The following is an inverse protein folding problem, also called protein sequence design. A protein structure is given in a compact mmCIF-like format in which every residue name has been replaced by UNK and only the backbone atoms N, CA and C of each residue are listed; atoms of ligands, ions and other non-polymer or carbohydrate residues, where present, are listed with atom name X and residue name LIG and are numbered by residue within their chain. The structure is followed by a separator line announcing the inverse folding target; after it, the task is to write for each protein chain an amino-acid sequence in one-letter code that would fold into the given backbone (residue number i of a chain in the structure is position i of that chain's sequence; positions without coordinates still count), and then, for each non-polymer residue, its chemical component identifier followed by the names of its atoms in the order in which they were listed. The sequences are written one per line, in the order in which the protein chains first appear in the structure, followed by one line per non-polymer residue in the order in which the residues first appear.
data_IF_448007199836
#
_entry.id   IF_448007199836
#
_cell.length_a   1.000
_cell.length_b   1.000
_cell.length_c   1.000
_cell.angle_alpha   90.00
_cell.angle_beta   90.00
_cell.angle_gamma   90.00
#
_symmetry.space_group_name_H-M   'P 1'
#
loop_
_entity.id
_entity.type
_entity.pdbx_description
1 polymer ?
#
# COMPACT_ATOMS: atom_id res chain seq x y z
N UNK A 1 -7.16 0.56 -19.39
CA UNK A 1 -7.89 1.14 -18.49
C UNK A 1 -7.08 2.25 -17.39
N UNK A 2 -8.13 2.91 -16.35
CA UNK A 2 -7.47 3.61 -15.95
C UNK A 2 -7.00 3.18 -14.25
N UNK A 3 -5.53 3.30 -13.95
CA UNK A 3 -4.97 2.69 -12.53
C UNK A 3 -4.78 3.78 -12.26
N UNK A 4 -5.51 3.37 -10.84
CA UNK A 4 -4.78 4.86 -9.46
C UNK A 4 -3.95 3.83 -8.20
N UNK A 5 -2.88 4.20 -8.00
CA UNK A 5 -2.41 4.07 -6.76
C UNK A 5 -2.22 5.00 -6.03
N UNK A 6 -2.52 4.46 -4.80
CA UNK A 6 -2.89 5.35 -3.46
C UNK A 6 -1.66 4.41 -2.36
N UNK A 7 -0.62 4.93 -1.90
CA UNK A 7 -0.04 4.69 -0.62
C UNK A 7 0.81 5.28 0.21
N UNK A 8 1.71 4.89 1.56
CA UNK A 8 2.56 5.80 1.70
C UNK A 8 3.83 5.86 0.89
N UNK A 9 5.05 6.25 1.36
CA UNK A 9 6.41 6.16 1.30
C UNK A 9 7.39 5.06 0.29
N UNK A 10 6.07 3.47 0.88
CA UNK A 10 6.42 2.34 0.18
C UNK A 10 5.70 1.78 -1.38
N UNK A 11 4.47 3.27 -1.85
CA UNK A 11 3.95 3.28 -3.07
C UNK A 11 4.64 4.47 -3.81
N UNK A 12 5.10 5.22 -3.30
CA UNK A 12 5.87 6.66 -3.59
C UNK A 12 6.46 6.89 -4.78
N UNK A 13 6.43 7.08 -5.39
CA UNK A 13 7.33 7.07 -7.11
C UNK A 13 9.04 7.05 -6.75
N UNK A 14 9.11 7.92 -6.09
CA UNK A 14 10.64 8.47 -5.94
C UNK A 14 11.09 7.52 -4.74
N UNK A 15 10.34 6.98 -3.54
CA UNK A 15 10.77 6.02 -2.95
C UNK A 15 11.29 5.05 -2.96
N UNK A 16 9.75 4.31 -3.53
CA UNK A 16 9.08 3.27 -3.62
C UNK A 16 8.69 3.07 -5.22
N UNK A 17 7.70 1.85 -4.82
CA UNK A 17 7.40 0.77 -6.50
C UNK A 17 6.23 1.70 -7.33
N UNK A 18 5.77 2.90 -6.67
CA UNK A 18 5.16 3.51 -7.59
C UNK A 18 5.54 3.68 -9.13
N UNK A 19 6.99 4.26 -9.06
CA UNK A 19 7.85 4.59 -10.46
C UNK A 19 7.59 3.31 -11.44
N UNK A 20 7.65 2.56 -11.33
CA UNK A 20 8.24 1.45 -11.94
C UNK A 20 6.92 0.31 -12.08
N UNK A 21 5.69 0.18 -11.47
CA UNK A 21 4.61 0.11 -11.75
C UNK A 21 3.92 1.31 -12.80
N UNK A 22 4.19 2.49 -12.83
CA UNK A 22 3.72 3.40 -13.44
C UNK A 22 4.09 3.07 -15.42
N UNK A 23 5.45 3.09 -14.82
CA UNK A 23 6.53 2.44 -16.58
C UNK A 23 5.75 1.82 -17.01
N UNK A 24 5.63 0.50 -16.18
CA UNK A 24 5.23 -0.70 -17.45
C UNK A 24 3.84 -0.72 -17.83
N UNK A 25 3.13 -0.44 -16.59
CA UNK A 25 1.35 0.03 -17.02
C UNK A 25 1.34 0.95 -18.40
N UNK A 26 2.21 1.77 -18.06
CA UNK A 26 1.69 2.91 -19.32
C UNK A 26 2.40 2.24 -20.61
N UNK A 27 3.26 1.58 -20.73
CA UNK A 27 4.17 0.95 -21.59
C UNK A 27 2.93 -0.16 -22.42
N UNK A 28 2.02 -0.57 -21.47
CA UNK A 28 0.97 -1.63 -22.13
C UNK A 28 -0.17 -0.71 -22.33
N UNK A 29 -0.22 0.90 -22.48
CA UNK A 29 -1.35 1.55 -22.70
C UNK A 29 -2.26 1.77 -21.97
N UNK A 30 -2.28 1.16 -20.48
CA UNK A 30 -2.80 1.89 -19.42
C UNK A 30 -2.72 3.51 -18.92
N UNK A 31 -4.04 4.03 -18.52
CA UNK A 31 -3.70 5.10 -17.36
C UNK A 31 -3.10 5.18 -16.41
N UNK A 32 -2.35 5.84 -15.84
CA UNK A 32 -1.71 5.35 -14.31
C UNK A 32 -2.08 6.70 -13.42
N UNK A 33 -2.77 6.79 -12.21
CA UNK A 33 -2.59 8.52 -11.59
C UNK A 33 -2.28 7.78 -10.53
N UNK A 34 -1.67 8.45 -9.75
CA UNK A 34 -1.05 8.56 -8.52
C UNK A 34 -0.57 9.82 -7.84
N UNK A 35 -1.19 10.13 -6.69
CA UNK A 35 -0.19 11.46 -5.93
C UNK A 35 0.98 11.52 -5.72
N UNK A 36 1.49 13.09 -6.04
CA UNK A 36 3.05 12.67 -6.17
C UNK A 36 3.39 12.85 -5.13
N UNK A 37 2.77 13.36 -3.22
CA UNK A 37 2.86 12.79 -1.88
C UNK A 37 2.77 11.65 -1.28
N UNK A 38 3.27 11.37 -0.58
CA UNK A 38 2.36 9.92 0.13
C UNK A 38 1.43 10.16 1.11
N UNK A 39 0.52 8.79 0.81
CA UNK A 39 -0.77 9.23 1.53
C UNK A 39 -0.50 8.88 3.22
N UNK A 40 0.96 8.77 3.49
CA UNK A 40 1.48 8.80 5.14
C UNK A 40 0.31 7.72 5.97
N UNK A 41 -0.47 8.16 7.04
CA UNK A 41 -1.38 7.16 7.67
C UNK A 41 -2.86 7.21 7.54
N UNK A 42 -3.51 6.41 7.20
CA UNK A 42 -5.00 5.87 6.93
C UNK A 42 -5.90 7.23 6.83
N UNK A 43 -5.81 8.23 7.72
CA UNK A 43 -6.57 9.66 7.88
C UNK A 43 -5.93 10.50 7.00
N UNK A 44 -4.82 10.55 6.63
CA UNK A 44 -4.75 11.27 5.73
C UNK A 44 -4.71 10.45 3.86
N UNK A 45 -4.74 9.49 3.75
CA UNK A 45 -5.03 8.86 2.79
C UNK A 45 -6.86 8.72 2.73
N UNK A 46 -7.50 9.22 3.39
CA UNK A 46 -9.23 9.38 3.21
C UNK A 46 -9.09 11.03 2.92
N UNK A 47 -8.47 11.85 3.55
CA UNK A 47 -8.19 12.94 2.77
C UNK A 47 -7.96 13.05 1.70
N UNK A 48 -6.68 12.49 1.25
CA UNK A 48 -6.46 12.54 -0.46
C UNK A 48 -7.15 11.80 -1.68
N UNK A 49 -8.02 10.99 -1.09
CA UNK A 49 -9.51 10.68 -1.52
C UNK A 49 -10.23 11.33 -1.95
N UNK A 50 -10.54 12.36 -1.17
CA UNK A 50 -11.12 13.73 -1.29
C UNK A 50 -10.99 14.79 -1.99
N UNK A 51 -9.58 14.98 -1.90
CA UNK A 51 -9.12 16.18 -2.44
C UNK A 51 -8.95 15.35 -4.08
N UNK A 52 -8.48 14.63 -4.22
CA UNK A 52 -8.25 13.63 -6.02
C UNK A 52 -9.33 12.89 -6.53
N UNK A 53 -10.54 13.20 -5.93
CA UNK A 53 -12.18 12.43 -6.17
C UNK A 53 -11.88 13.18 -7.99
N UNK A 54 -11.56 14.22 -8.63
CA UNK A 54 -12.04 14.49 -9.89
C UNK A 54 -10.97 13.87 -10.63
N UNK A 55 -9.60 13.60 -10.10
CA UNK A 55 -8.42 12.81 -10.81
C UNK A 55 -9.11 11.08 -10.82
N UNK A 56 -9.77 10.44 -9.82
CA UNK A 56 -10.07 9.25 -9.85
C UNK A 56 -11.36 8.62 -9.48
N UNK A 57 -11.99 9.39 -10.48
CA UNK A 57 -13.65 9.44 -10.60
C UNK A 57 -13.75 8.44 -11.46
N UNK A 58 -13.22 7.98 -12.85
CA UNK A 58 -13.34 6.93 -14.07
C UNK A 58 -11.92 6.10 -13.34
N UNK A 59 -11.53 5.69 -12.04
CA UNK A 59 -10.38 4.62 -12.19
C UNK A 59 -11.39 3.46 -12.36
N UNK A 60 -10.67 2.27 -13.02
CA UNK A 60 -11.33 0.59 -13.54
C UNK A 60 -10.94 0.17 -12.08
N UNK A 61 -9.39 0.56 -11.97
CA UNK A 61 -9.10 -0.43 -10.39
C UNK A 61 -7.69 0.43 -9.58
N UNK A 62 -8.13 0.77 -8.44
CA UNK A 62 -7.21 1.24 -7.69
C UNK A 62 -7.02 0.24 -6.62
N UNK A 63 -5.13 0.27 -6.46
CA UNK A 63 -4.66 -0.33 -5.38
C UNK A 63 -3.85 1.14 -4.62
N UNK A 64 -3.88 0.45 -3.13
CA UNK A 64 -3.35 1.16 -2.38
C UNK A 64 -3.17 0.34 -1.00
N UNK A 65 -2.22 0.89 -0.25
CA UNK A 65 -1.43 0.71 0.82
C UNK A 65 -1.36 1.69 2.08
N UNK A 66 -2.11 1.26 3.24
CA UNK A 66 -1.46 2.21 4.50
C UNK A 66 -1.17 1.21 5.69
N UNK A 67 -0.17 1.81 6.53
CA UNK A 67 0.24 0.91 7.58
C UNK A 67 1.09 1.14 8.32
N UNK A 68 2.79 1.50 7.85
CA UNK A 68 4.17 1.73 8.41
C UNK A 68 3.80 3.30 9.17
N UNK A 69 3.32 4.44 8.99
CA UNK A 69 2.63 5.63 9.76
C UNK A 69 1.93 5.24 10.53
N UNK A 70 1.15 4.26 10.47
CA UNK A 70 -0.42 4.52 11.62
C UNK A 70 0.40 3.50 12.38
N UNK A 71 1.48 2.53 12.38
CA UNK A 71 1.94 1.30 13.53
C UNK A 71 3.26 2.22 14.14
N UNK A 72 3.89 2.86 13.71
CA UNK A 72 4.94 3.95 14.18
C UNK A 72 4.77 4.40 15.73
N UNK A 73 5.39 3.85 16.53
CA UNK A 73 5.55 4.18 17.74
C UNK A 73 6.43 5.27 18.18
N UNK A 74 6.37 6.77 17.72
CA UNK A 74 6.90 7.31 17.67
C UNK A 74 7.15 8.27 19.36
N UNK A 75 6.20 8.16 19.89
CA UNK A 75 5.93 9.01 20.54
C UNK A 75 6.26 8.35 22.62
N UNK A 76 6.49 9.07 23.36
CA UNK A 76 7.51 8.49 24.33
C UNK A 76 5.93 7.95 25.22
N UNK A 77 5.18 7.33 24.88
CA UNK A 77 4.77 6.38 25.53
C UNK A 77 4.30 4.81 24.90
N UNK A 78 4.99 4.94 23.26
CA UNK A 78 5.42 3.30 22.65
C UNK A 78 4.48 3.03 22.44
N UNK A 79 2.87 3.84 22.19
CA UNK A 79 1.91 3.79 21.73
C UNK A 79 1.89 3.63 20.43
N UNK A 80 1.05 2.48 19.29
CA UNK A 80 1.03 3.11 17.72
C UNK A 80 0.62 4.65 17.62
N UNK A 81 1.02 5.45 16.41
CA UNK A 81 0.39 6.66 16.18
C UNK A 81 -0.95 6.93 15.91
N UNK A 82 -1.40 5.48 15.12
CA UNK A 82 -3.04 5.42 15.17
C UNK A 82 -3.18 3.83 15.94
N UNK A 83 -4.10 3.83 16.54
CA UNK A 83 -4.70 3.07 17.53
C UNK A 83 -5.31 1.55 16.57
N UNK A 84 -5.28 0.68 17.20
CA UNK A 84 -5.49 -0.23 15.93
C UNK A 84 -7.30 -0.20 15.14
N UNK A 85 -8.08 0.08 16.24
CA UNK A 85 -9.27 -0.09 15.98
C UNK A 85 -9.58 1.29 15.23
N UNK A 86 -9.04 2.46 15.48
CA UNK A 86 -9.13 3.69 14.66
C UNK A 86 -8.58 3.09 13.23
N UNK A 87 -7.42 2.78 13.22
CA UNK A 87 -6.87 2.15 11.84
C UNK A 87 -7.97 1.58 11.02
N UNK A 88 -8.49 0.12 12.11
CA UNK A 88 -9.68 -0.67 10.77
C UNK A 88 -10.77 0.40 10.50
N UNK A 89 -11.47 1.30 11.87
CA UNK A 89 -12.62 2.36 11.03
C UNK A 89 -12.11 3.23 10.06
N UNK A 90 -10.78 3.91 9.46
CA UNK A 90 -10.65 4.48 8.77
C UNK A 90 -10.75 3.81 7.61
N UNK A 91 -10.06 2.50 7.68
CA UNK A 91 -9.96 1.99 6.65
C UNK A 91 -11.46 1.52 5.84
N UNK A 92 -12.50 0.78 7.01
CA UNK A 92 -13.39 0.77 6.71
C UNK A 92 -13.97 1.48 5.70
N UNK A 93 -13.62 3.08 5.82
CA UNK A 93 -13.98 4.23 5.15
C UNK A 93 -13.41 4.15 4.27
N UNK A 94 -12.12 4.30 4.11
CA UNK A 94 -11.37 4.07 2.89
C UNK A 94 -12.10 3.54 1.50
N UNK A 95 -12.49 2.09 1.90
CA UNK A 95 -12.96 1.06 1.19
C UNK A 95 -14.62 1.63 0.52
N UNK A 96 -15.27 2.00 1.92
CA UNK A 96 -16.51 2.75 1.17
C UNK A 96 -16.59 3.79 0.26
N UNK A 97 -16.19 5.03 0.29
CA UNK A 97 -15.92 5.83 -0.50
C UNK A 97 -14.96 5.57 -2.17
N UNK A 98 -13.92 4.43 -2.17
CA UNK A 98 -13.30 4.14 -2.91
C UNK A 98 -14.42 3.16 -3.89
N UNK A 99 -15.25 2.35 -3.29
CA UNK A 99 -16.22 1.26 -4.38
C UNK A 99 -16.83 2.44 -4.18
N UNK A 100 -17.30 3.54 -4.17
CA UNK A 100 -18.55 4.57 -4.65
C UNK A 100 -17.56 5.18 -6.28
N UNK A 101 -16.55 4.75 -6.52
CA UNK A 101 -16.02 4.91 -7.86
C UNK A 101 -15.92 3.50 -8.72
N UNK A 102 -14.93 2.88 -8.30
CA UNK A 102 -15.17 1.26 -8.77
C UNK A 102 -14.96 -0.09 -7.43
N UNK A 103 -15.48 -1.24 -7.94
CA UNK A 103 -15.85 -2.35 -6.90
C UNK A 103 -14.30 -3.13 -7.00
N UNK A 104 -13.43 -3.05 -8.22
CA UNK A 104 -11.75 -3.57 -8.28
C UNK A 104 -10.71 -2.66 -7.53
N UNK A 105 -10.97 -3.09 -6.01
CA UNK A 105 -10.10 -2.51 -5.20
C UNK A 105 -9.35 -3.66 -4.86
N UNK A 106 -7.79 -2.96 -4.86
CA UNK A 106 -6.20 -4.18 -3.81
C UNK A 106 -5.95 -3.19 -2.81
N UNK A 107 -5.80 -4.22 -1.86
CA UNK A 107 -5.36 -3.32 -0.55
C UNK A 107 -4.03 -4.28 -0.98
N UNK A 108 -2.39 -3.59 -0.45
CA UNK A 108 -1.38 -4.25 -0.11
C UNK A 108 -1.19 -4.05 1.29
N UNK A 109 -0.67 -5.17 1.90
CA UNK A 109 -0.37 -5.21 3.51
C UNK A 109 1.21 -4.38 3.30
N UNK A 110 1.02 -3.79 5.03
CA UNK A 110 2.37 -3.25 4.86
C UNK A 110 3.40 -4.20 5.25
N UNK A 111 4.74 -4.19 4.27
CA UNK A 111 5.87 -4.58 4.19
C UNK A 111 6.58 -4.70 5.74
N UNK A 112 7.57 -5.36 6.07
CA UNK A 112 8.45 -5.76 7.15
C UNK A 112 9.36 -4.49 6.85
N UNK A 113 9.90 -4.08 8.12
CA UNK A 113 10.95 -3.68 8.57
C UNK A 113 12.40 -4.48 8.59
N UNK A 114 13.41 -4.01 8.77
CA UNK A 114 14.58 -4.33 9.40
C UNK A 114 14.48 -4.38 10.78
N UNK A 115 14.88 -5.25 11.42
CA UNK A 115 15.56 -5.16 12.89
C UNK A 115 16.37 -3.97 13.07
N UNK A 116 15.56 -3.80 14.85
CA UNK A 116 16.59 -2.71 15.03
C UNK A 116 15.73 -1.03 14.19
N UNK A 117 14.55 -1.34 13.44
CA UNK A 117 13.88 -0.11 13.67
C UNK A 117 13.34 0.77 14.38
N UNK A 118 13.50 1.94 14.78
CA UNK A 118 13.06 2.76 16.00
C UNK A 118 12.35 3.04 16.61
N UNK A 119 10.87 2.70 15.03
CA UNK A 119 9.89 3.03 15.99
C UNK A 119 8.85 2.06 15.66
N UNK A 120 9.54 1.12 14.83
CA UNK A 120 8.43 0.32 13.97
C UNK A 120 8.66 -1.26 14.73
N UNK A 121 8.04 -2.57 14.93
CA UNK A 121 8.55 -3.90 14.98
C UNK A 121 7.62 -4.23 14.17
N UNK A 122 8.53 -5.58 13.99
CA UNK A 122 7.32 -6.28 12.72
C UNK A 122 6.25 -7.75 13.47
N UNK A 123 6.42 -7.44 14.22
CA UNK A 123 5.38 -7.88 15.27
C UNK A 123 3.72 -6.77 15.57
N UNK A 124 4.12 -5.77 15.94
CA UNK A 124 2.99 -4.71 15.78
C UNK A 124 2.56 -4.77 13.94
N UNK A 125 3.67 -4.63 12.87
CA UNK A 125 3.25 -4.68 11.51
C UNK A 125 1.89 -6.07 11.12
N UNK A 126 2.75 -6.94 12.05
CA UNK A 126 1.95 -8.32 11.46
C UNK A 126 0.38 -8.45 12.36
N UNK A 127 0.70 -7.77 13.24
CA UNK A 127 -0.71 -7.57 14.13
C UNK A 127 -1.69 -6.75 13.16
N UNK A 128 -1.37 -5.59 12.75
CA UNK A 128 -2.11 -4.49 11.98
C UNK A 128 -2.45 -5.32 10.85
N UNK A 129 -1.71 -5.88 9.80
CA UNK A 129 -1.91 -6.89 8.56
C UNK A 129 -2.82 -8.15 9.13
N UNK A 130 -2.29 -8.56 10.00
CA UNK A 130 -3.62 -9.56 10.14
C UNK A 130 -5.07 -9.22 10.47
N UNK A 131 -5.60 -8.36 11.17
CA UNK A 131 -6.47 -7.37 11.30
C UNK A 131 -7.06 -6.60 9.95
N UNK A 132 -6.18 -5.54 9.60
CA UNK A 132 -6.18 -5.64 8.09
C UNK A 132 -6.85 -6.56 7.06
N UNK A 133 -6.23 -7.39 7.20
CA UNK A 133 -6.54 -8.37 5.69
C UNK A 133 -8.17 -9.35 6.41
N UNK A 134 -8.50 -9.84 7.23
CA UNK A 134 -9.94 -10.00 8.20
C UNK A 134 -10.94 -8.99 7.27
N UNK A 135 -10.50 -7.64 7.69
CA UNK A 135 -11.15 -6.41 7.42
C UNK A 135 -11.42 -7.15 6.03
N UNK A 136 -10.41 -6.44 5.18
CA UNK A 136 -10.47 -6.41 3.88
C UNK A 136 -11.48 -7.63 2.90
N UNK A 137 -11.35 -8.89 3.64
CA UNK A 137 -11.67 -10.02 3.35
C UNK A 137 -13.45 -9.96 3.53
N UNK A 138 -13.82 -9.43 4.74
CA UNK A 138 -15.22 -9.11 4.82
C UNK A 138 -15.74 -8.12 3.69
N UNK A 139 -15.27 -7.19 3.18
CA UNK A 139 -15.14 -6.14 2.50
C UNK A 139 -15.16 -6.54 1.05
N UNK A 140 -15.13 -7.90 0.53
CA UNK A 140 -14.84 -8.00 -0.69
C UNK A 140 -13.71 -7.07 -1.44
N UNK A 141 -12.67 -6.87 -0.69
CA UNK A 141 -11.11 -6.54 -1.34
C UNK A 141 -10.08 -7.27 -1.65
N UNK A 142 -9.85 -7.18 -2.85
CA UNK A 142 -8.49 -8.30 -3.20
C UNK A 142 -7.38 -7.92 -2.07
N UNK A 143 -6.18 -9.09 -2.10
CA UNK A 143 -5.53 -8.76 -0.72
C UNK A 143 -3.95 -9.08 -1.68
N UNK A 144 -3.25 -7.93 -1.93
CA UNK A 144 -1.85 -7.74 -2.27
C UNK A 144 -1.20 -7.87 -1.16
N UNK A 145 -0.57 -9.16 -1.17
CA UNK A 145 0.39 -9.78 0.42
C UNK A 145 1.73 -9.17 -0.06
N UNK A 146 2.43 -7.92 -0.11
CA UNK A 146 3.69 -7.55 0.23
C UNK A 146 4.74 -8.08 1.30
N UNK A 147 4.24 -8.29 2.32
CA UNK A 147 4.74 -8.50 3.33
C UNK A 147 5.87 -9.74 3.14
N UNK A 148 5.62 -10.88 2.56
CA UNK A 148 6.00 -12.29 2.94
C UNK A 148 7.23 -12.05 1.60
N UNK A 149 6.54 -11.32 0.28
CA UNK A 149 7.49 -10.82 -0.35
C UNK A 149 8.64 -10.46 -0.16
N UNK A 150 8.43 -9.08 0.68
CA UNK A 150 9.89 -8.39 0.77
C UNK A 150 10.56 -9.16 2.20
N UNK A 151 9.58 -9.93 3.02
CA UNK A 151 10.48 -10.75 3.91
C UNK A 151 11.59 -11.85 3.12
N UNK A 152 10.94 -12.62 2.22
CA UNK A 152 11.89 -13.13 1.93
C UNK A 152 12.73 -12.90 1.04
N UNK A 153 13.11 -11.36 0.85
CA UNK A 153 13.89 -10.74 -0.54
C UNK A 153 15.14 -10.38 0.98
N UNK A 154 14.58 -10.17 2.08
CA UNK A 154 15.23 -9.85 2.82
C UNK A 154 16.25 -11.01 3.49
N UNK A 155 15.93 -12.23 3.22
CA UNK A 155 16.51 -13.66 4.25
C UNK A 155 17.76 -13.81 2.79
N UNK A 156 17.55 -13.46 1.51
CA UNK A 156 18.27 -13.96 0.52
C UNK A 156 19.06 -13.14 0.30
N UNK A 157 19.52 -12.23 1.38
CA UNK A 157 20.53 -11.05 1.02
C UNK A 157 20.31 -9.84 0.31
N UNK A 158 19.45 -9.76 -0.42
CA UNK A 158 19.50 -8.02 -0.90
C UNK A 158 18.89 -7.29 0.18
N UNK A 159 20.14 -6.59 0.15
CA UNK A 159 19.78 -5.00 1.19
C UNK A 159 18.55 -4.42 0.95
N UNK A 160 17.30 -4.71 1.52
CA UNK A 160 16.23 -4.09 1.22
C UNK A 160 16.19 -2.08 1.06
N UNK A 161 17.00 -2.05 2.11
CA UNK A 161 16.55 -0.35 2.70
C UNK A 161 18.48 0.03 2.91
N UNK A 162 18.28 0.83 2.49
CA UNK A 162 19.67 2.11 2.72
C UNK A 162 19.40 2.46 4.43
N UNK A 163 17.78 2.90 4.75
CA UNK A 163 17.21 3.51 5.79
C UNK A 163 16.22 2.24 7.08
N UNK A 164 16.95 1.02 6.66
CA UNK A 164 15.77 -0.11 7.28
C UNK A 164 14.48 -0.12 6.91
N UNK A 165 13.72 0.91 6.24
CA UNK A 165 12.13 1.36 5.67
C UNK A 165 12.17 1.28 4.37
N UNK A 166 12.92 2.41 3.45
CA UNK A 166 12.55 2.61 2.27
C UNK A 166 13.53 1.52 1.26
N UNK A 167 12.98 1.34 0.03
CA UNK A 167 13.43 0.06 -1.01
C UNK A 167 14.48 0.56 -1.86
N UNK A 168 15.72 -0.78 -2.10
CA UNK A 168 16.52 -0.13 -2.83
C UNK A 168 15.67 -0.45 -4.21
N UNK A 169 16.58 0.18 -5.14
CA UNK A 169 16.41 0.20 -6.77
C UNK A 169 15.70 -1.87 -6.71
N UNK A 170 16.71 -2.40 -6.91
CA UNK A 170 15.91 -3.70 -6.53
C UNK A 170 14.57 -3.97 -6.10
N UNK A 171 14.62 -3.78 -4.63
CA UNK A 171 13.39 -3.60 -3.95
C UNK A 171 12.44 -2.97 -4.41
N UNK A 172 12.41 -1.74 -5.12
CA UNK A 172 11.17 -1.38 -5.70
C UNK A 172 10.85 -1.89 -7.02
N UNK A 173 11.73 -2.82 -7.82
CA UNK A 173 11.63 -3.69 -8.74
C UNK A 173 10.49 -4.94 -8.08
N UNK A 174 11.67 -5.41 -6.99
CA UNK A 174 10.53 -6.80 -6.97
C UNK A 174 8.91 -6.71 -5.53
N UNK A 175 8.75 -5.43 -5.47
CA UNK A 175 7.51 -5.31 -4.56
C UNK A 175 6.54 -4.52 -6.10
N UNK A 176 7.46 -3.88 -6.92
CA UNK A 176 6.59 -3.30 -7.85
C UNK A 176 5.63 -4.74 -9.33
N UNK A 177 6.66 -5.60 -9.31
CA UNK A 177 6.35 -6.65 -10.45
C UNK A 177 5.16 -7.78 -9.49
N UNK A 178 5.35 -7.48 -8.18
CA UNK A 178 4.25 -8.58 -6.99
C UNK A 178 2.66 -7.36 -7.39
N UNK A 179 2.75 -6.05 -7.28
CA UNK A 179 2.07 -5.63 -7.05
C UNK A 179 0.90 -5.29 -8.88
N UNK A 180 2.28 -5.23 -9.94
CA UNK A 180 1.97 -5.41 -11.36
C UNK A 180 1.09 -7.00 -11.28
N UNK A 181 1.72 -8.03 -11.08
CA UNK A 181 0.87 -9.41 -10.39
C UNK A 181 0.11 -9.07 -10.31
N UNK A 182 -0.29 -9.17 -9.30
CA UNK A 182 -1.90 -8.41 -8.62
C UNK A 182 -2.77 -7.93 -9.45
N UNK A 183 -2.25 -6.37 -9.84
CA UNK A 183 -3.17 -5.89 -10.69
C UNK A 183 -3.73 -6.49 -12.37
N UNK A 184 -2.38 -7.29 -12.66
CA UNK A 184 -2.70 -7.88 -14.17
C UNK A 184 -4.08 -9.14 -13.64
N UNK A 185 -3.99 -9.99 -12.66
CA UNK A 185 -4.96 -10.70 -12.14
C UNK A 185 -6.43 -10.59 -11.87
N UNK A 186 -6.13 -8.70 -11.51
CA UNK A 186 -7.41 -8.18 -11.41
C UNK A 186 -8.18 -8.14 -12.26
N UNK A 187 -7.48 -7.30 -13.41
CA UNK A 187 -7.84 -6.97 -15.28
C UNK A 187 -8.27 -8.58 -15.72
N UNK A 188 -7.79 -9.47 -15.28
CA UNK A 188 -8.04 -11.13 -15.53
C UNK A 188 -9.76 -10.94 -15.49
N UNK A 189 -10.12 -10.66 -14.39
CA UNK A 189 -11.55 -10.85 -13.94
C UNK A 189 -12.41 -9.55 -14.00
N UNK A 190 -12.16 -8.92 -14.87
CA UNK A 190 -13.11 -7.83 -15.64
C UNK A 190 -13.54 -7.88 -16.87
N UNK A 191 -13.09 -9.10 -17.68
CA UNK A 191 -13.25 -9.88 -18.95
C UNK A 191 -14.05 -10.74 -18.96
#
# INVERSE_FOLDING_TARGET
MKIVLFGDSQRQAYSGYGKHVEEVLRKEGHEVFQPEDNSRFTKYLLRQIADFRKEIKDADIIHFNAGHWDVGAMFSDGEPFTPLDEYLSNLRRIVQELKLITPHLIFATTSPVRPGHPDETNEMIQKYNAAAVKLMKKLNVRIDDLYPVVLETMEVGVKPYPDCIHATEQGKIIQGDQVLKVIHEEMETMK
#
